data_IF_609526370343
#
_entry.id   IF_609526370343
#
_cell.length_a   1.000
_cell.length_b   1.000
_cell.length_c   1.000
_cell.angle_alpha   90.00
_cell.angle_beta   90.00
_cell.angle_gamma   90.00
#
_symmetry.space_group_name_H-M   'P 1'
#
loop_
_entity.id
_entity.type
_entity.pdbx_description
1 polymer ?
#
# COMPACT_ATOMS: atom_id res chain seq x y z
N UNK A 1 18.80 12.09 -32.08
CA UNK A 1 19.22 10.87 -31.67
C UNK A 1 19.04 10.76 -30.38
N UNK A 2 18.75 11.95 -29.31
CA UNK A 2 18.62 11.95 -27.58
C UNK A 2 16.99 11.54 -27.23
N UNK A 3 16.48 12.33 -28.44
CA UNK A 3 14.79 12.83 -27.88
C UNK A 3 14.50 11.21 -28.43
N UNK A 4 14.59 10.67 -28.98
CA UNK A 4 14.30 9.46 -29.20
C UNK A 4 14.43 8.50 -28.25
N UNK A 5 15.62 8.22 -28.05
CA UNK A 5 16.31 7.64 -26.77
C UNK A 5 15.37 8.25 -25.60
N UNK A 6 14.81 9.14 -25.31
CA UNK A 6 14.43 9.46 -23.73
C UNK A 6 12.74 8.86 -24.36
N UNK A 7 11.84 9.26 -25.71
CA UNK A 7 10.63 8.66 -25.82
C UNK A 7 10.46 7.34 -25.94
N UNK A 8 11.81 6.84 -26.46
CA UNK A 8 11.58 4.81 -25.94
C UNK A 8 11.91 4.58 -24.37
N UNK A 9 12.45 5.37 -24.03
CA UNK A 9 12.33 5.09 -21.91
C UNK A 9 11.12 5.36 -21.88
N UNK A 10 10.90 6.66 -21.73
CA UNK A 10 8.83 6.87 -21.55
C UNK A 10 8.04 6.08 -22.28
N UNK A 11 8.03 5.09 -22.99
CA UNK A 11 7.32 4.40 -23.53
C UNK A 11 7.77 2.95 -23.12
N UNK A 12 8.70 2.52 -22.48
CA UNK A 12 9.42 1.36 -21.78
C UNK A 12 8.76 1.53 -20.56
N UNK A 13 8.79 2.55 -19.61
CA UNK A 13 8.26 2.81 -18.39
C UNK A 13 6.78 2.90 -18.49
N UNK A 14 6.17 3.12 -19.13
CA UNK A 14 4.87 3.28 -18.97
C UNK A 14 4.32 1.95 -19.42
N UNK A 15 5.00 0.62 -20.17
CA UNK A 15 4.61 -0.18 -20.45
C UNK A 15 5.17 -1.01 -19.32
N UNK A 16 5.83 -1.03 -18.38
CA UNK A 16 6.47 -1.63 -17.62
C UNK A 16 5.42 -1.80 -16.24
N UNK A 17 5.03 -0.52 -16.22
CA UNK A 17 3.46 -0.28 -15.41
C UNK A 17 2.13 -0.55 -15.73
N UNK A 18 1.85 -0.97 -17.03
CA UNK A 18 0.70 -2.20 -17.14
C UNK A 18 0.41 -2.72 -16.88
N UNK A 19 1.56 -4.20 -16.62
CA UNK A 19 1.45 -5.18 -16.23
C UNK A 19 1.06 -5.11 -14.33
N UNK A 20 1.73 -4.58 -14.03
CA UNK A 20 1.36 -4.65 -12.18
C UNK A 20 0.21 -4.05 -11.93
N UNK A 21 -0.38 -2.83 -12.93
CA UNK A 21 -1.56 -2.21 -12.25
C UNK A 21 -2.84 -2.96 -13.02
N UNK A 22 -2.88 -3.78 -14.19
CA UNK A 22 -3.64 -4.70 -14.72
C UNK A 22 -3.90 -5.72 -13.50
N UNK A 23 -2.26 -6.04 -13.31
CA UNK A 23 -2.60 -7.39 -11.92
C UNK A 23 -3.68 -6.88 -10.85
N UNK A 24 -2.98 -5.32 -10.34
CA UNK A 24 -3.54 -4.79 -9.66
C UNK A 24 -5.60 -4.64 -9.82
N UNK A 25 -6.06 -4.50 -10.66
CA UNK A 25 -7.14 -4.39 -11.49
C UNK A 25 -8.28 -5.54 -11.20
N UNK A 26 -7.37 -6.46 -11.39
CA UNK A 26 -8.07 -7.91 -12.09
C UNK A 26 -7.99 -8.45 -10.43
N UNK A 27 -6.88 -8.19 -9.49
CA UNK A 27 -7.09 -8.65 -8.12
C UNK A 27 -8.48 -8.19 -7.04
N UNK A 28 -8.22 -6.60 -7.81
CA UNK A 28 -9.20 -6.11 -7.22
C UNK A 28 -10.91 -6.55 -7.59
N UNK A 29 -11.08 -6.41 -8.98
CA UNK A 29 -12.44 -7.17 -9.93
C UNK A 29 -12.45 -8.52 -9.18
N UNK A 30 -11.81 -9.55 -8.85
CA UNK A 30 -11.79 -10.94 -8.28
C UNK A 30 -11.86 -11.24 -6.75
N UNK A 31 -11.03 -10.12 -6.25
CA UNK A 31 -11.30 -9.63 -4.45
C UNK A 31 -12.69 -10.29 -4.08
N UNK A 32 -13.97 -9.52 -4.71
CA UNK A 32 -15.07 -9.96 -3.88
C UNK A 32 -15.83 -11.09 -4.26
N UNK A 33 -14.71 -12.00 -5.20
CA UNK A 33 -15.55 -13.50 -5.65
C UNK A 33 -14.95 -14.63 -4.26
N UNK A 34 -13.59 -14.31 -4.18
CA UNK A 34 -12.65 -14.95 -3.52
C UNK A 34 -12.95 -14.94 -2.19
N UNK A 35 -13.61 -13.33 -1.39
CA UNK A 35 -13.95 -13.28 -0.38
C UNK A 35 -15.37 -13.72 -0.15
N UNK A 36 -16.34 -13.64 -1.00
CA UNK A 36 -17.72 -14.46 -1.05
C UNK A 36 -17.62 -15.95 -1.36
N UNK A 37 -16.51 -16.97 -1.49
CA UNK A 37 -16.07 -17.73 -1.58
C UNK A 37 -15.68 -18.63 -0.02
N UNK A 38 -14.81 -17.59 0.99
CA UNK A 38 -14.40 -17.76 1.63
C UNK A 38 -15.30 -17.37 2.52
N UNK A 39 -16.10 -16.55 2.88
CA UNK A 39 -17.56 -16.39 3.48
C UNK A 39 -18.55 -17.83 3.29
N UNK A 40 -18.65 -18.37 1.73
CA UNK A 40 -19.18 -19.62 1.94
C UNK A 40 -18.55 -20.90 2.81
N UNK A 41 -17.67 -20.72 2.32
CA UNK A 41 -16.80 -21.81 3.39
C UNK A 41 -16.95 -21.82 4.72
N UNK A 42 -16.69 -20.18 5.28
CA UNK A 42 -16.58 -20.20 6.83
C UNK A 42 -18.36 -20.31 7.28
N UNK A 43 -19.54 -19.76 6.10
CA UNK A 43 -20.52 -20.33 6.76
C UNK A 43 -20.73 -21.81 6.76
N UNK A 44 -20.33 -22.54 5.59
CA UNK A 44 -20.45 -23.95 5.23
C UNK A 44 -19.91 -24.82 6.84
N UNK A 45 -18.74 -24.12 7.03
CA UNK A 45 -18.07 -24.39 8.05
C UNK A 45 -18.74 -24.91 9.86
N UNK A 46 -19.15 -23.62 9.94
CA UNK A 46 -20.16 -23.00 10.83
C UNK A 46 -21.54 -23.77 10.98
N UNK A 47 -22.06 -23.94 9.92
CA UNK A 47 -23.53 -24.88 9.87
C UNK A 47 -23.43 -26.42 9.99
N UNK A 48 -22.23 -26.97 9.48
CA UNK A 48 -21.06 -28.28 9.09
C UNK A 48 -20.59 -28.68 10.79
N UNK A 49 -20.74 -27.32 11.66
CA UNK A 49 -19.97 -27.41 12.85
C UNK A 49 -20.60 -27.33 14.20
N UNK A 50 -22.09 -26.31 13.78
CA UNK A 50 -23.10 -26.37 14.35
C UNK A 50 -24.42 -27.29 14.35
N UNK A 51 -23.73 -28.24 14.52
CA UNK A 51 -25.23 -29.77 14.62
C UNK A 51 -25.32 -29.52 16.12
N UNK A 52 -26.33 -29.26 16.44
CA UNK A 52 -26.86 -29.65 17.73
C UNK A 52 -27.07 -31.47 18.03
N UNK A 53 -26.58 -31.52 18.96
CA UNK A 53 -26.65 -33.23 19.59
C UNK A 53 -28.31 -33.15 19.85
N UNK A 54 -28.78 -33.54 18.53
CA UNK A 54 -30.49 -33.96 18.90
C UNK A 54 -30.65 -35.24 19.46
N UNK A 55 -31.09 -35.41 20.69
CA UNK A 55 -31.35 -36.46 21.69
C UNK A 55 -32.48 -36.64 20.93
N UNK A 56 -32.55 -38.07 20.69
CA UNK A 56 -34.01 -39.04 19.89
C UNK A 56 -35.03 -38.95 20.48
N UNK A 57 -35.55 -37.89 20.43
CA UNK A 57 -37.12 -38.21 20.71
C UNK A 57 -37.96 -38.92 19.74
N UNK A 58 -38.32 -40.09 20.32
CA UNK A 58 -39.34 -40.93 19.63
C UNK A 58 -40.74 -40.35 18.57
N UNK A 59 -41.11 -40.68 17.89
CA UNK A 59 -41.61 -40.80 16.20
C UNK A 59 -42.90 -41.26 16.55
N UNK A 60 -43.64 -40.10 17.37
CA UNK A 60 -45.22 -40.64 18.33
C UNK A 60 -46.24 -39.31 18.61
N UNK A 61 -45.46 -38.27 18.38
CA UNK A 61 -46.46 -37.32 18.60
C UNK A 61 -46.82 -36.44 17.22
N UNK A 62 -46.20 -36.34 15.87
CA UNK A 62 -46.75 -36.46 14.54
C UNK A 62 -47.99 -36.26 14.31
N UNK A 63 -48.65 -37.40 15.05
CA UNK A 63 -49.89 -37.83 14.13
C UNK A 63 -51.07 -37.62 15.54
N UNK A 64 -50.69 -37.27 16.13
CA UNK A 64 -51.74 -36.04 17.73
C UNK A 64 -51.97 -34.62 17.16
N UNK A 65 -51.03 -34.17 16.35
CA UNK A 65 -50.38 -32.84 16.13
C UNK A 65 -51.87 -32.44 14.60
N UNK A 66 -51.94 -33.33 14.09
CA UNK A 66 -52.76 -33.33 12.88
C UNK A 66 -54.11 -33.28 12.86
N UNK A 67 -54.69 -33.86 14.41
CA UNK A 67 -56.25 -34.02 14.42
C UNK A 67 -55.93 -33.15 15.64
N UNK A 68 -55.30 -32.50 16.16
CA UNK A 68 -55.62 -30.98 16.80
C UNK A 68 -55.91 -29.98 16.31
N UNK A 69 -55.02 -30.11 15.28
CA UNK A 69 -55.51 -28.76 14.21
C UNK A 69 -57.17 -28.69 13.59
N UNK A 70 -57.65 -29.92 13.44
CA UNK A 70 -59.01 -29.72 12.82
C UNK A 70 -59.52 -29.20 13.90
N UNK A 71 -59.90 -29.39 15.10
CA UNK A 71 -60.26 -28.97 16.37
C UNK A 71 -59.97 -27.27 16.45
N UNK A 72 -59.25 -27.23 15.92
CA UNK A 72 -59.03 -25.69 16.36
C UNK A 72 -59.86 -24.50 15.12
N UNK A 73 -59.32 -25.85 13.79
CA UNK A 73 -60.39 -24.72 12.91
C UNK A 73 -61.98 -24.65 12.87
N UNK A 74 -62.84 -25.47 13.39
CA UNK A 74 -64.00 -24.88 14.25
C UNK A 74 -64.17 -23.90 14.73
N UNK A 75 -63.26 -23.50 15.74
CA UNK A 75 -63.24 -22.77 16.60
C UNK A 75 -63.11 -21.09 16.03
N UNK A 76 -63.27 -20.91 14.85
CA UNK A 76 -63.13 -19.83 14.42
C UNK A 76 -64.30 -19.00 14.82
N UNK A 77 -64.56 -18.45 16.30
CA UNK A 77 -65.42 -17.50 16.65
C UNK A 77 -65.19 -16.02 15.95
N UNK A 78 -66.06 -15.17 15.46
CA UNK A 78 -66.02 -14.46 15.46
C UNK A 78 -64.82 -12.93 15.30
N UNK A 79 -64.29 -13.41 14.27
CA UNK A 79 -63.00 -12.82 13.82
C UNK A 79 -63.33 -10.93 14.88
N UNK A 80 -62.98 -10.51 15.84
CA UNK A 80 -63.45 -9.16 16.52
C UNK A 80 -62.60 -8.52 15.84
N UNK A 81 -63.33 -7.51 14.84
CA UNK A 81 -62.87 -6.02 13.81
C UNK A 81 -61.65 -5.09 14.82
N UNK A 82 -62.64 -5.10 16.00
CA UNK A 82 -61.14 -4.14 16.74
C UNK A 82 -59.82 -4.82 17.33
N UNK A 83 -59.59 -6.47 17.88
CA UNK A 83 -58.41 -6.85 17.39
C UNK A 83 -57.59 -7.25 16.34
N UNK A 84 -58.43 -7.05 15.58
CA UNK A 84 -57.54 -6.25 13.89
C UNK A 84 -56.88 -5.41 13.90
N UNK A 85 -57.48 -4.14 14.21
CA UNK A 85 -57.10 -2.72 14.15
C UNK A 85 -56.02 -2.59 15.27
N UNK A 86 -56.10 -3.32 16.67
CA UNK A 86 -55.07 -3.42 17.43
C UNK A 86 -53.64 -4.06 16.74
N UNK A 87 -53.66 -5.27 16.00
CA UNK A 87 -52.82 -5.87 15.60
C UNK A 87 -52.08 -4.69 14.62
N UNK A 88 -52.45 -4.62 13.73
CA UNK A 88 -52.22 -3.68 12.72
C UNK A 88 -51.85 -2.29 13.57
N UNK A 89 -52.18 -1.57 14.20
CA UNK A 89 -51.58 -0.54 14.83
C UNK A 89 -49.85 -0.84 15.66
N UNK A 90 -50.07 -2.22 16.06
CA UNK A 90 -48.69 -3.01 16.59
C UNK A 90 -47.70 -2.86 15.34
N UNK A 91 -48.16 -3.53 14.68
CA UNK A 91 -46.94 -3.76 13.44
C UNK A 91 -46.77 -2.41 12.78
N UNK A 92 -47.71 -1.47 12.69
CA UNK A 92 -47.45 -0.56 11.96
C UNK A 92 -46.09 0.72 12.80
N UNK A 93 -46.28 0.46 14.04
CA UNK A 93 -45.54 0.68 15.31
C UNK A 93 -43.41 0.44 15.22
N UNK A 94 -44.13 -1.16 15.13
CA UNK A 94 -42.88 -1.85 15.07
C UNK A 94 -42.51 -1.50 13.61
N UNK A 95 -43.05 -2.04 12.42
CA UNK A 95 -42.17 -0.75 11.25
C UNK A 95 -41.90 0.33 11.28
N UNK A 96 -42.43 1.45 12.04
CA UNK A 96 -41.97 2.73 12.05
C UNK A 96 -40.30 2.80 12.53
N UNK A 97 -40.30 1.81 13.64
CA UNK A 97 -39.16 1.52 15.09
C UNK A 97 -38.08 0.70 13.42
N UNK A 98 -38.40 -0.47 12.48
CA UNK A 98 -37.52 -0.70 11.98
C UNK A 98 -36.75 -0.18 11.54
N UNK A 99 -38.02 0.59 10.59
CA UNK A 99 -37.36 1.95 9.75
C UNK A 99 -36.26 3.04 9.96
N UNK A 100 -36.79 3.11 11.50
CA UNK A 100 -35.85 3.96 11.85
C UNK A 100 -33.97 3.55 12.75
N UNK A 101 -34.36 2.18 12.55
CA UNK A 101 -32.87 1.64 13.47
C UNK A 101 -32.36 1.45 12.07
N UNK A 102 -33.01 0.85 10.70
CA UNK A 102 -32.58 0.36 9.55
C UNK A 102 -31.44 1.77 9.25
N UNK A 103 -32.25 3.04 9.38
CA UNK A 103 -31.60 4.56 8.78
C UNK A 103 -30.59 5.02 9.59
N UNK A 104 -30.83 4.74 11.00
CA UNK A 104 -29.40 4.59 12.07
C UNK A 104 -28.53 4.06 11.35
N UNK A 105 -28.36 2.79 11.35
CA UNK A 105 -27.56 1.36 10.72
C UNK A 105 -26.86 1.96 9.80
N UNK A 106 -27.65 2.40 8.12
CA UNK A 106 -27.12 3.00 7.18
C UNK A 106 -26.07 4.18 7.28
N UNK A 107 -26.96 5.19 8.39
CA UNK A 107 -25.94 6.35 8.72
C UNK A 107 -24.87 6.15 8.69
N UNK A 108 -24.64 4.83 10.19
CA UNK A 108 -23.39 4.88 10.77
C UNK A 108 -22.38 3.82 10.12
N UNK A 109 -23.09 3.02 8.81
CA UNK A 109 -22.39 2.42 8.11
C UNK A 109 -21.32 3.41 7.18
N UNK A 110 -22.62 4.57 6.60
CA UNK A 110 -21.87 5.56 5.45
C UNK A 110 -20.83 6.06 6.32
N UNK A 111 -21.25 6.95 7.16
CA UNK A 111 -19.70 7.49 7.73
C UNK A 111 -18.66 6.76 8.43
N UNK A 112 -18.55 5.08 8.79
CA UNK A 112 -17.49 4.58 9.10
C UNK A 112 -17.03 4.39 7.57
N UNK A 113 -17.57 4.18 6.38
CA UNK A 113 -16.94 4.18 5.33
C UNK A 113 -16.30 5.47 4.62
N UNK A 114 -16.71 6.84 4.86
CA UNK A 114 -16.20 8.08 4.79
C UNK A 114 -15.18 7.93 5.39
N UNK A 115 -14.85 7.51 7.04
CA UNK A 115 -13.55 7.55 8.00
C UNK A 115 -12.51 6.49 7.43
N UNK A 116 -13.26 5.53 6.79
CA UNK A 116 -12.08 4.94 5.62
C UNK A 116 -11.61 5.14 4.72
N UNK A 117 -12.20 6.04 3.96
CA UNK A 117 -11.75 7.18 2.61
C UNK A 117 -10.71 8.10 3.38
N UNK A 118 -11.32 8.49 4.46
CA UNK A 118 -10.06 9.49 5.13
C UNK A 118 -8.99 9.11 5.66
N UNK A 119 -9.16 8.06 6.16
CA UNK A 119 -7.82 7.16 6.67
C UNK A 119 -7.28 6.63 5.94
N UNK A 120 -7.77 6.59 3.84
CA UNK A 120 -7.04 6.32 2.96
C UNK A 120 -6.26 7.43 2.28
N UNK A 121 -6.71 8.38 2.72
CA UNK A 121 -5.94 9.91 2.30
C UNK A 121 -4.96 10.03 3.49
N UNK A 122 -4.15 9.12 4.22
CA UNK A 122 -3.37 9.60 4.81
C UNK A 122 -1.61 9.52 4.06
N UNK A 123 -1.80 9.13 2.79
CA UNK A 123 -1.32 9.66 1.40
C UNK A 123 -0.64 11.40 1.70
N UNK A 124 -1.87 12.30 1.78
CA UNK A 124 -1.61 13.70 1.78
C UNK A 124 -0.04 13.96 2.33
N UNK A 125 0.39 13.84 3.40
CA UNK A 125 1.37 14.51 4.06
C UNK A 125 2.57 13.52 3.65
N UNK A 126 2.49 12.43 3.54
CA UNK A 126 3.47 12.14 2.27
C UNK A 126 3.82 12.44 0.55
N UNK A 127 2.75 12.87 0.33
CA UNK A 127 2.76 13.41 -1.04
C UNK A 127 3.40 15.15 -0.74
N UNK A 128 2.98 15.76 -0.14
CA UNK A 128 3.51 16.81 0.56
C UNK A 128 5.17 17.12 1.13
N UNK A 129 5.20 16.09 1.67
CA UNK A 129 6.63 15.84 2.41
C UNK A 129 7.46 15.54 1.33
N UNK A 130 7.23 14.31 0.34
CA UNK A 130 8.12 13.98 -0.60
C UNK A 130 8.35 14.92 -1.80
N UNK A 131 6.96 15.93 -2.24
CA UNK A 131 7.18 16.88 -3.59
C UNK A 131 8.03 18.05 -2.70
N UNK A 132 7.75 18.67 -1.52
CA UNK A 132 8.50 19.97 -0.90
C UNK A 132 10.14 19.11 -0.73
N UNK A 133 10.70 18.41 -0.66
CA UNK A 133 11.98 17.86 -0.85
C UNK A 133 12.28 17.71 -2.21
N UNK A 134 11.58 16.42 -3.61
CA UNK A 134 12.01 16.78 -4.32
C UNK A 134 12.30 18.03 -5.00
N UNK A 135 10.90 19.07 -5.05
CA UNK A 135 11.02 20.63 -5.04
C UNK A 135 12.77 21.11 -4.93
N UNK A 136 13.20 21.15 -3.61
CA UNK A 136 14.43 21.93 -2.98
C UNK A 136 15.24 21.29 -4.01
N UNK A 137 15.41 20.00 -4.09
CA UNK A 137 16.35 19.17 -4.54
C UNK A 137 16.81 20.01 -5.84
N UNK A 138 15.54 19.56 -7.32
CA UNK A 138 15.27 19.94 -8.11
C UNK A 138 16.16 21.61 -8.41
N UNK A 139 15.73 22.54 -7.43
CA UNK A 139 16.15 24.00 -7.46
C UNK A 139 18.08 23.80 -7.15
N UNK A 140 18.24 22.98 -6.33
CA UNK A 140 19.69 22.67 -6.05
C UNK A 140 20.49 22.24 -7.26
N UNK A 141 19.68 21.81 -7.89
CA UNK A 141 20.50 20.89 -9.24
C UNK A 141 20.56 21.51 -9.94
N UNK A 142 19.39 22.45 -10.19
CA UNK A 142 19.36 23.80 -11.60
C UNK A 142 20.39 24.89 -11.39
N UNK A 143 20.73 24.96 -9.58
CA UNK A 143 21.35 25.85 -9.36
C UNK A 143 23.17 25.88 -9.68
N UNK A 144 23.07 24.09 -9.23
CA UNK A 144 24.59 23.76 -9.59
C UNK A 144 24.73 23.58 -10.88
N UNK A 145 23.97 23.43 -12.13
CA UNK A 145 24.28 22.96 -13.21
C UNK A 145 23.95 24.73 -14.39
N UNK A 146 23.95 25.65 -13.44
CA UNK A 146 24.04 27.04 -14.17
C UNK A 146 25.50 27.37 -13.39
N UNK A 147 25.75 27.59 -12.06
CA UNK A 147 27.07 27.56 -12.06
C UNK A 147 28.46 26.69 -12.23
N UNK A 148 27.84 25.63 -12.89
CA UNK A 148 29.09 24.83 -13.75
C UNK A 148 28.64 24.34 -15.06
N UNK A 149 28.36 25.28 -15.47
CA UNK A 149 27.65 25.21 -17.03
C UNK A 149 27.51 24.04 -17.84
N UNK A 150 26.82 23.10 -16.88
CA UNK A 150 26.33 22.06 -17.15
C UNK A 150 27.31 20.79 -16.78
N UNK A 151 28.20 21.05 -16.32
CA UNK A 151 29.26 19.75 -16.04
C UNK A 151 28.94 19.43 -15.34
N UNK A 152 27.71 19.41 -13.73
CA UNK A 152 27.77 18.58 -13.03
C UNK A 152 25.96 19.05 -12.59
N UNK A 153 25.83 17.88 -12.65
CA UNK A 153 24.00 17.46 -11.84
C UNK A 153 24.37 16.35 -10.80
N UNK A 154 23.22 16.85 -10.50
CA UNK A 154 22.57 15.15 -9.65
C UNK A 154 22.06 14.61 -10.11
N UNK A 155 22.09 13.45 -10.12
CA UNK A 155 21.56 11.86 -10.60
C UNK A 155 20.05 11.67 -9.22
N UNK A 156 19.22 12.34 -10.35
CA UNK A 156 17.82 12.52 -9.26
C UNK A 156 17.27 11.31 -9.14
N UNK A 157 16.87 10.14 -10.15
CA UNK A 157 16.26 9.32 -9.99
C UNK A 157 16.45 8.38 -8.73
N UNK A 158 17.45 7.96 -8.13
CA UNK A 158 17.66 7.06 -7.36
C UNK A 158 17.12 7.72 -5.72
N UNK A 159 17.54 8.92 -5.99
CA UNK A 159 17.03 10.08 -4.99
C UNK A 159 15.33 9.94 -4.72
N UNK A 160 14.76 10.18 -6.21
CA UNK A 160 13.28 10.31 -5.80
C UNK A 160 13.06 8.81 -5.22
N UNK A 161 13.81 7.27 -5.44
CA UNK A 161 13.40 6.80 -4.74
C UNK A 161 13.35 6.75 -3.46
N UNK A 162 14.69 7.18 -2.80
CA UNK A 162 14.99 7.22 -1.79
C UNK A 162 14.12 8.29 -0.88
N UNK A 163 13.59 9.73 -1.03
CA UNK A 163 12.15 9.87 -1.05
C UNK A 163 11.01 9.52 -0.44
N UNK A 164 10.39 8.39 -2.10
CA UNK A 164 10.09 7.05 -1.37
C UNK A 164 9.60 6.60 -0.35
N UNK A 165 10.97 6.14 0.08
CA UNK A 165 10.85 5.17 1.14
C UNK A 165 11.15 5.12 2.42
N UNK A 166 11.73 6.49 2.43
CA UNK A 166 12.00 7.91 4.02
C UNK A 166 10.36 8.05 4.44
N UNK A 167 9.59 8.43 3.46
CA UNK A 167 8.10 8.63 3.82
C UNK A 167 6.77 7.89 4.04
N UNK A 168 7.09 6.93 3.07
CA UNK A 168 6.05 5.89 2.86
C UNK A 168 6.49 4.63 3.79
N UNK A 169 8.00 4.52 3.88
CA UNK A 169 8.44 3.13 5.02
C UNK A 169 9.49 3.76 5.73
N UNK A 170 9.15 4.68 6.55
CA UNK A 170 9.74 5.97 7.78
C UNK A 170 10.34 4.85 8.64
N UNK A 171 9.19 3.59 9.21
CA UNK A 171 9.50 2.54 10.46
C UNK A 171 10.49 1.39 9.90
N UNK A 172 10.51 1.08 8.68
CA UNK A 172 11.12 0.27 7.65
C UNK A 172 12.65 0.16 8.41
N UNK A 173 13.68 -0.83 8.72
CA UNK A 173 14.86 -0.78 8.71
C UNK A 173 15.73 -0.14 7.67
N UNK A 174 15.07 -0.57 6.42
CA UNK A 174 15.69 -0.47 5.40
C UNK A 174 15.64 1.03 4.97
N UNK A 175 14.34 2.09 5.45
CA UNK A 175 15.17 3.26 5.37
C UNK A 175 15.53 4.13 6.58
N UNK A 176 15.99 4.04 7.44
CA UNK A 176 16.96 4.45 8.11
C UNK A 176 18.21 5.10 7.45
N UNK A 177 18.50 6.35 8.21
CA UNK A 177 19.64 6.88 7.73
C UNK A 177 20.56 7.03 7.97
N UNK A 178 20.59 5.88 8.71
CA UNK A 178 22.34 4.92 8.51
C UNK A 178 22.29 4.07 7.67
N UNK A 179 21.39 2.89 7.20
CA UNK A 179 21.26 2.45 6.16
C UNK A 179 21.55 2.97 4.77
N UNK A 180 20.13 4.05 4.95
CA UNK A 180 20.39 4.95 3.28
C UNK A 180 21.66 5.62 3.10
N UNK A 181 22.42 5.71 3.77
CA UNK A 181 23.72 6.47 3.63
C UNK A 181 24.70 5.44 3.08
N UNK A 182 25.02 4.39 4.29
CA UNK A 182 26.01 3.58 3.66
C UNK A 182 26.05 2.45 2.77
N UNK A 183 24.94 2.04 2.40
CA UNK A 183 24.34 1.22 1.28
C UNK A 183 24.96 2.37 0.21
N UNK A 184 24.70 3.79 0.39
CA UNK A 184 24.81 4.71 -0.85
C UNK A 184 26.29 4.82 -1.35
N UNK A 185 26.70 4.84 -0.53
CA UNK A 185 28.90 4.77 -0.58
C UNK A 185 28.91 3.38 -0.84
N UNK A 186 28.60 2.29 -0.80
CA UNK A 186 28.40 0.87 -1.16
C UNK A 186 28.69 0.80 -2.83
N UNK A 187 27.65 1.25 -3.05
CA UNK A 187 26.93 1.71 -4.12
C UNK A 187 28.04 2.58 -5.45
N UNK A 188 28.48 3.12 -4.52
CA UNK A 188 29.02 4.31 -5.82
C UNK A 188 30.36 4.12 -6.02
N UNK A 189 30.96 3.13 -4.47
CA UNK A 189 32.32 2.64 -5.18
C UNK A 189 32.64 1.91 -5.71
N UNK A 190 31.50 0.77 -5.52
CA UNK A 190 31.39 -0.49 -6.59
C UNK A 190 31.10 -0.15 -7.80
N UNK A 191 30.09 0.54 -8.72
CA UNK A 191 30.34 1.43 -9.64
C UNK A 191 31.40 2.42 -10.32
N UNK A 192 32.01 2.90 -8.91
CA UNK A 192 33.06 3.54 -9.45
C UNK A 192 34.52 2.70 -9.89
N UNK A 193 34.36 1.55 -9.18
CA UNK A 193 35.69 0.93 -9.28
C UNK A 193 35.55 -0.10 -10.40
N UNK A 194 34.39 -0.53 -10.84
CA UNK A 194 34.17 -1.24 -11.80
C UNK A 194 34.14 -0.28 -13.33
N UNK A 195 34.10 0.82 -13.11
CA UNK A 195 34.54 1.66 -14.33
C UNK A 195 36.13 1.71 -14.10
N UNK A 196 36.86 1.70 -13.31
CA UNK A 196 38.09 1.68 -13.55
C UNK A 196 38.82 0.34 -14.20
N UNK A 197 38.06 -0.75 -14.14
CA UNK A 197 38.24 -1.57 -15.09
C UNK A 197 38.21 -1.87 -16.19
N UNK A 198 38.91 -1.30 -17.27
CA UNK A 198 38.86 -1.29 -18.86
C UNK A 198 38.07 -2.17 -20.20
N UNK A 199 38.62 -3.56 -19.13
CA UNK A 199 37.65 -4.52 -20.10
C UNK A 199 36.39 -4.72 -19.53
N UNK A 200 35.73 -4.48 -18.97
CA UNK A 200 34.80 -4.34 -18.54
C UNK A 200 33.56 -3.53 -19.84
N UNK A 201 32.43 -3.93 -20.26
CA UNK A 201 31.57 -2.91 -21.03
C UNK A 201 30.80 -2.96 -20.27
N UNK A 202 29.89 -1.73 -20.37
CA UNK A 202 28.60 -1.27 -20.20
C UNK A 202 27.62 -1.99 -19.80
N UNK A 203 26.95 -2.88 -20.21
CA UNK A 203 25.93 -4.02 -19.93
C UNK A 203 26.75 -4.47 -18.86
N UNK A 204 27.62 -5.41 -19.01
CA UNK A 204 28.20 -5.94 -18.09
C UNK A 204 28.56 -5.49 -16.38
N UNK A 205 29.08 -3.87 -16.64
CA UNK A 205 29.03 -3.44 -15.28
C UNK A 205 27.37 -2.80 -14.72
N UNK A 206 26.71 -2.68 -15.53
CA UNK A 206 24.87 -2.18 -15.52
C UNK A 206 24.24 -3.72 -14.43
N UNK A 207 24.88 -5.04 -14.64
CA UNK A 207 24.46 -5.74 -14.15
C UNK A 207 25.15 -6.35 -12.84
N UNK A 208 26.95 -6.17 -13.15
CA UNK A 208 27.57 -6.55 -12.36
C UNK A 208 27.62 -5.07 -10.85
N UNK A 209 27.31 -4.27 -10.85
CA UNK A 209 27.05 -3.13 -10.26
C UNK A 209 26.21 -3.22 -8.69
N UNK A 210 24.80 -3.46 -9.51
CA UNK A 210 23.76 -3.66 -8.52
C UNK A 210 23.55 -4.97 -7.61
N UNK A 211 24.19 -5.78 -8.47
CA UNK A 211 24.17 -7.49 -8.13
C UNK A 211 25.73 -6.91 -6.92
N UNK A 212 26.85 -6.68 -6.89
CA UNK A 212 27.96 -6.46 -6.03
C UNK A 212 26.75 -5.74 -4.80
N UNK A 213 26.41 -4.51 -5.07
CA UNK A 213 26.20 -3.56 -4.25
C UNK A 213 25.16 -4.20 -3.22
N UNK A 214 24.05 -5.34 -3.56
CA UNK A 214 23.04 -5.73 -2.83
C UNK A 214 23.89 -7.17 -2.16
N UNK A 215 24.78 -7.91 -2.74
CA UNK A 215 25.08 -9.01 -2.07
C UNK A 215 26.23 -8.46 -1.12
N UNK A 216 26.86 -6.75 -0.51
CA UNK A 216 27.96 -6.55 -0.03
C UNK A 216 26.65 -5.69 0.84
N UNK A 217 25.37 -5.27 0.69
CA UNK A 217 24.65 -4.75 1.60
C UNK A 217 23.74 -5.64 2.58
N UNK A 218 23.57 -6.60 1.67
CA UNK A 218 22.83 -7.67 2.06
C UNK A 218 23.48 -8.30 3.16
N UNK A 219 24.74 -8.45 3.62
CA UNK A 219 25.66 -9.58 4.01
C UNK A 219 25.79 -8.73 5.52
N UNK A 220 26.05 -6.94 5.09
CA UNK A 220 26.03 -5.73 6.30
C UNK A 220 24.83 -5.91 7.24
N UNK A 221 23.81 -6.10 6.90
CA UNK A 221 22.55 -5.94 7.23
C UNK A 221 22.28 -3.97 6.97
N UNK A 222 22.66 -3.73 6.06
CA UNK A 222 22.41 -2.25 5.36
C UNK A 222 21.88 -2.59 4.59
N UNK A 223 20.64 -3.24 4.06
CA UNK A 223 19.97 -3.24 3.04
C UNK A 223 19.39 -1.95 2.73
N UNK A 224 19.37 -0.97 1.55
CA UNK A 224 18.61 -0.05 0.92
C UNK A 224 18.54 -0.16 -0.23
N UNK A 225 16.93 -0.09 -0.59
CA UNK A 225 16.54 -0.71 -2.27
C UNK A 225 16.92 0.53 -3.04
N UNK A 226 17.00 2.30 -3.07
CA UNK A 226 17.73 3.12 -3.86
C UNK A 226 19.30 2.34 -3.98
N UNK A 227 19.92 2.21 -2.93
CA UNK A 227 21.30 2.18 -3.67
C UNK A 227 21.50 1.17 -4.64
N UNK A 228 20.94 0.03 -4.94
CA UNK A 228 20.83 -0.65 -6.17
C UNK A 228 20.77 -0.04 -7.39
N UNK A 229 19.65 0.80 -7.34
CA UNK A 229 19.13 2.01 -8.56
C UNK A 229 20.29 2.72 -8.78
N UNK A 230 21.05 3.36 -7.87
CA UNK A 230 21.97 4.54 -7.53
C UNK A 230 23.65 3.44 -8.58
N UNK A 231 23.57 1.98 -8.27
CA UNK A 231 24.75 1.01 -8.76
C UNK A 231 24.26 1.22 -10.31
N UNK A 232 23.19 1.29 -10.26
CA UNK A 232 23.51 0.84 -12.32
C UNK A 232 23.24 2.29 -12.72
N UNK A 233 22.33 3.66 -11.88
CA UNK A 233 22.98 4.38 -12.92
C UNK A 233 24.61 5.39 -12.66
N UNK A 234 25.07 5.02 -11.83
CA UNK A 234 26.46 5.72 -12.23
C UNK A 234 27.34 4.30 -12.97
N UNK A 235 27.13 3.49 -12.83
CA UNK A 235 27.23 2.27 -14.23
C UNK A 235 27.25 2.59 -15.79
N UNK A 236 26.50 3.38 -15.75
CA UNK A 236 25.52 3.75 -17.22
C UNK A 236 26.31 4.63 -18.40
N UNK A 237 26.85 5.71 -16.90
CA UNK A 237 27.71 6.57 -17.79
C UNK A 237 28.77 6.78 -16.88
N UNK A 238 29.96 7.49 -17.81
CA UNK A 238 31.62 7.76 -16.62
C UNK A 238 31.14 9.28 -15.73
N UNK A 239 30.67 8.83 -14.83
CA UNK A 239 30.99 10.05 -13.44
C UNK A 239 32.19 9.80 -12.62
N UNK A 240 32.64 11.07 -12.75
CA UNK A 240 33.69 11.63 -12.05
C UNK A 240 33.71 11.08 -10.83
N UNK A 241 34.59 11.80 -9.84
CA UNK A 241 34.59 11.23 -8.83
C UNK A 241 33.52 12.71 -8.09
N UNK A 242 33.89 13.87 -8.47
CA UNK A 242 33.22 14.94 -8.44
C UNK A 242 31.69 14.42 -8.35
N UNK A 243 30.81 14.05 -9.45
CA UNK A 243 29.78 13.66 -9.62
C UNK A 243 29.65 12.84 -8.34
N UNK A 244 30.32 11.70 -8.16
CA UNK A 244 29.76 10.96 -6.53
C UNK A 244 30.06 11.61 -4.99
N UNK A 245 30.79 12.54 -5.60
CA UNK A 245 30.68 13.36 -3.81
C UNK A 245 29.03 14.20 -3.99
N UNK A 246 28.98 15.10 -5.23
CA UNK A 246 27.78 15.99 -5.40
C UNK A 246 26.88 14.93 -5.05
N UNK A 247 26.75 13.95 -5.53
CA UNK A 247 25.13 13.07 -5.15
C UNK A 247 25.27 12.41 -3.77
N UNK A 248 26.17 12.46 -3.12
CA UNK A 248 26.08 12.16 -1.40
C UNK A 248 25.94 13.22 -0.99
N UNK A 249 26.32 14.49 -1.14
CA UNK A 249 25.58 15.47 -0.67
C UNK A 249 24.52 15.73 -1.02
N UNK A 250 23.63 15.54 -1.97
CA UNK A 250 22.37 15.53 -2.15
C UNK A 250 21.86 14.61 -1.39
N UNK A 251 22.18 13.26 -1.44
CA UNK A 251 21.73 12.52 -0.46
C UNK A 251 21.62 12.87 0.97
N UNK A 252 22.70 13.47 1.16
CA UNK A 252 22.61 14.33 2.85
C UNK A 252 21.85 14.96 3.19
N UNK A 253 21.31 16.09 2.51
CA UNK A 253 20.38 16.82 2.70
C UNK A 253 19.05 16.29 1.99
N UNK A 254 18.65 15.38 1.17
CA UNK A 254 17.41 14.50 1.68
C UNK A 254 16.95 13.86 2.42
N UNK A 255 18.65 13.01 3.66
CA UNK A 255 18.03 12.64 4.26
C UNK A 255 17.96 14.09 5.73
N UNK A 256 18.34 15.23 6.09
CA UNK A 256 18.56 16.00 6.73
C UNK A 256 16.54 16.84 6.46
N UNK A 257 15.82 16.43 5.31
CA UNK A 257 14.93 17.35 5.26
C UNK A 257 14.20 16.11 5.39
N UNK A 258 14.66 14.80 5.59
CA UNK A 258 13.62 13.44 5.71
C UNK A 258 13.58 13.63 7.61
N UNK A 259 14.66 13.68 8.14
CA UNK A 259 14.64 13.88 9.37
C UNK A 259 13.55 14.99 9.71
N UNK A 260 14.27 15.88 9.66
CA UNK A 260 12.88 17.02 9.48
C UNK A 260 11.75 17.33 9.50
N UNK A 261 11.38 16.93 8.67
CA UNK A 261 10.15 16.95 7.90
C UNK A 261 9.50 15.92 9.11
N UNK A 262 10.09 14.71 9.17
CA UNK A 262 9.45 13.69 9.77
C UNK A 262 9.17 13.74 11.12
N UNK A 263 9.76 14.06 11.80
CA UNK A 263 10.08 14.57 13.05
C UNK A 263 8.97 16.10 13.69
N UNK A 264 8.69 16.33 12.99
CA UNK A 264 7.62 17.23 12.85
C UNK A 264 5.92 16.93 12.89
N UNK A 265 6.30 15.69 12.95
CA UNK A 265 4.70 15.07 13.14
C UNK A 265 4.73 14.09 14.08
N UNK A 266 3.78 14.02 15.15
CA UNK A 266 3.82 13.58 16.31
C UNK A 266 3.49 12.00 16.31
N UNK A 267 3.55 11.47 14.87
CA UNK A 267 3.12 10.39 14.53
C UNK A 267 4.10 9.83 14.36
N UNK A 268 5.14 10.05 13.99
CA UNK A 268 6.67 9.66 13.23
C UNK A 268 7.72 10.07 14.07
N UNK A 269 8.38 8.98 13.89
CA UNK A 269 9.95 9.48 14.19
C UNK A 269 11.13 8.73 13.59
N UNK A 270 12.45 9.41 13.11
CA UNK A 270 12.91 9.12 12.31
C UNK A 270 14.38 10.11 12.27
N UNK A 271 15.88 9.19 12.84
CA UNK A 271 15.70 8.05 12.71
C UNK A 271 15.13 7.18 13.95
N UNK A 272 14.76 5.74 13.90
CA UNK A 272 14.21 4.78 14.99
C UNK A 272 15.52 4.18 14.92
N UNK A 273 16.05 4.07 16.22
CA UNK A 273 16.79 3.03 16.94
C UNK A 273 16.35 1.36 17.77
N UNK A 274 16.93 0.41 17.17
CA UNK A 274 16.33 -0.73 16.98
C UNK A 274 17.73 -1.74 18.12
#
# INVERSE_FOLDING_TARGET
>A
MQLINRAAQYIGAAAALQTPVRIAVDSNRNQPLYNWWMLKVKILAVVRFQRPLFVRQTSQSLQKRIGSLAHTLNGIKSFNRQQSFHLLSDAAVDMKNNVTRAVADVQYAAKASQMKWLAKLKGGKAFVGIASKIIILAHLDQSIAEKTAGHLSLVMPPIGALSTTQWNLTAAPASQPRNALLSQIIALTTAFCLHHISSIDSCTRCALAPTITAFLTGGLGIIHAPAGASAVAFSMQKYSLEHCLLFLVGMLIAIVVAIALNNLSDKRQYPIYY
#
